data_IF_816968446646
#
_entry.id   IF_816968446646
#
_cell.length_a   1.000
_cell.length_b   1.000
_cell.length_c   1.000
_cell.angle_alpha   90.00
_cell.angle_beta   90.00
_cell.angle_gamma   90.00
#
_symmetry.space_group_name_H-M   'P 1'
#
loop_
_entity.id
_entity.type
_entity.pdbx_description
1 polymer ?
#
# COMPACT_ATOMS: atom_id res chain seq x y z
N UNK A 1 13.38 2.42 5.15
CA UNK A 1 12.24 2.67 4.67
C UNK A 1 12.09 4.35 4.66
N UNK A 2 11.44 5.13 3.93
CA UNK A 2 11.06 6.23 4.12
C UNK A 2 9.67 6.95 5.13
N UNK A 3 10.08 6.76 5.91
CA UNK A 3 9.00 7.21 7.04
C UNK A 3 7.73 6.52 7.59
N UNK A 4 7.54 6.91 8.65
CA UNK A 4 5.45 6.05 8.25
C UNK A 4 5.37 7.12 8.93
N UNK A 5 4.09 7.54 8.46
CA UNK A 5 2.67 8.62 8.50
C UNK A 5 1.64 8.33 9.42
N UNK A 6 0.81 8.95 10.03
CA UNK A 6 -0.23 8.81 10.53
C UNK A 6 -0.89 7.77 10.14
N UNK A 7 -1.86 7.05 10.78
CA UNK A 7 -2.96 6.39 10.06
C UNK A 7 -4.05 7.52 8.67
N UNK A 8 -3.56 6.95 7.97
CA UNK A 8 -4.19 7.81 6.29
C UNK A 8 -5.86 7.44 6.49
N UNK A 9 -6.38 6.40 7.22
CA UNK A 9 -7.99 5.82 7.53
C UNK A 9 -8.23 6.86 8.68
N UNK A 10 -7.84 7.16 9.41
CA UNK A 10 -7.85 8.08 10.32
C UNK A 10 -7.87 9.66 10.55
N UNK A 11 -6.93 9.71 9.37
CA UNK A 11 -7.08 11.24 8.84
C UNK A 11 -8.22 11.27 7.73
N UNK A 12 -8.53 10.63 6.78
CA UNK A 12 -9.32 10.68 6.00
C UNK A 12 -10.86 10.72 6.46
N UNK A 13 -11.08 9.91 7.38
CA UNK A 13 -12.68 9.51 8.41
C UNK A 13 -12.88 11.37 8.78
N UNK A 14 -11.46 11.58 9.76
CA UNK A 14 -11.78 13.01 9.99
C UNK A 14 -12.50 14.26 9.26
N UNK A 15 -11.72 13.67 7.88
CA UNK A 15 -12.62 14.50 6.81
C UNK A 15 -13.82 14.43 6.24
N UNK A 16 -14.08 12.91 5.80
CA UNK A 16 -15.71 12.67 5.92
C UNK A 16 -16.21 12.81 6.97
N UNK A 17 -16.21 13.08 8.18
CA UNK A 17 -16.87 13.09 9.28
C UNK A 17 -17.83 14.42 9.02
N UNK A 18 -17.22 15.69 8.90
CA UNK A 18 -18.03 16.95 7.48
C UNK A 18 -18.78 16.54 7.22
N UNK A 19 -18.93 15.80 5.74
CA UNK A 19 -19.83 15.36 5.43
C UNK A 19 -21.06 14.45 6.06
N UNK A 20 -20.49 13.63 7.24
CA UNK A 20 -21.87 13.17 7.67
C UNK A 20 -22.15 14.01 8.77
N UNK A 21 -21.90 15.20 9.64
CA UNK A 21 -22.19 16.54 10.17
C UNK A 21 -22.98 16.79 9.44
N UNK A 22 -23.04 17.37 7.85
CA UNK A 22 -23.75 18.19 6.92
C UNK A 22 -24.86 17.18 6.88
N UNK A 23 -24.82 15.97 6.32
CA UNK A 23 -25.73 14.89 5.90
C UNK A 23 -27.01 15.41 7.19
N UNK A 24 -26.50 15.00 8.38
CA UNK A 24 -27.24 14.67 9.46
C UNK A 24 -28.08 16.21 9.84
N UNK A 25 -27.56 17.21 9.50
CA UNK A 25 -27.89 18.64 9.58
C UNK A 25 -29.23 18.83 8.58
N UNK A 26 -28.95 18.04 7.59
CA UNK A 26 -29.82 17.96 6.48
C UNK A 26 -31.32 16.58 6.41
N UNK A 27 -30.90 16.09 7.46
CA UNK A 27 -31.66 15.08 8.22
C UNK A 27 -31.96 13.96 6.66
N UNK A 28 -30.26 14.15 6.31
CA UNK A 28 -29.73 12.58 5.71
C UNK A 28 -29.09 11.81 6.61
N UNK A 29 -29.39 10.16 5.94
CA UNK A 29 -28.34 9.28 6.21
C UNK A 29 -27.16 9.10 5.55
N UNK A 30 -26.23 8.99 6.06
CA UNK A 30 -25.12 8.95 5.50
C UNK A 30 -24.25 7.90 6.30
N UNK A 31 -23.45 7.20 5.55
CA UNK A 31 -22.49 5.88 5.41
C UNK A 31 -21.07 6.18 4.98
N UNK A 32 -19.80 7.13 5.72
CA UNK A 32 -18.66 6.57 5.24
C UNK A 32 -17.93 5.60 5.20
N UNK A 33 -17.08 5.36 4.76
CA UNK A 33 -15.81 4.46 4.07
C UNK A 33 -14.59 4.94 4.33
N UNK A 34 -13.34 4.13 4.55
CA UNK A 34 -11.28 4.68 4.24
C UNK A 34 -11.10 3.23 3.89
N UNK A 35 -11.12 2.37 3.19
CA UNK A 35 -10.06 1.41 3.58
C UNK A 35 -10.38 -0.30 3.90
N UNK A 36 -11.29 -0.27 4.80
CA UNK A 36 -11.55 -1.14 5.72
C UNK A 36 -13.66 -1.20 5.98
N UNK A 37 -14.11 -0.60 4.88
CA UNK A 37 -15.18 -0.70 4.95
C UNK A 37 -15.69 -1.79 3.56
N UNK A 38 -17.36 -1.74 3.21
CA UNK A 38 -17.63 -2.99 2.46
C UNK A 38 -17.77 -2.62 1.05
N UNK A 39 -16.68 -1.61 0.60
CA UNK A 39 -17.05 -0.74 -0.83
C UNK A 39 -15.10 -0.86 -1.68
N UNK A 40 -15.84 -0.44 -2.71
CA UNK A 40 -14.94 -0.58 -3.73
C UNK A 40 -14.31 0.86 -3.94
N UNK A 41 -13.91 1.25 -3.03
CA UNK A 41 -13.74 3.01 -2.80
C UNK A 41 -12.79 3.52 -4.34
N UNK A 42 -12.01 2.50 -5.00
CA UNK A 42 -11.50 3.32 -6.58
C UNK A 42 -12.13 2.85 -7.73
N UNK A 43 -13.43 1.71 -7.48
CA UNK A 43 -14.37 1.88 -8.75
C UNK A 43 -15.46 3.02 -8.69
N UNK A 44 -15.72 3.58 -7.07
CA UNK A 44 -16.61 4.41 -6.97
C UNK A 44 -16.32 6.01 -7.64
N UNK A 45 -14.41 6.03 -6.93
CA UNK A 45 -13.59 7.34 -7.15
C UNK A 45 -13.93 7.23 -9.24
N UNK A 46 -13.81 6.12 -9.84
CA UNK A 46 -13.95 5.75 -11.23
C UNK A 46 -14.92 6.29 -11.74
N UNK A 47 -16.04 6.17 -11.09
CA UNK A 47 -17.59 6.41 -11.94
C UNK A 47 -18.00 8.02 -11.40
N UNK A 48 -16.75 8.59 -10.30
CA UNK A 48 -17.14 9.75 -10.24
C UNK A 48 -16.06 10.31 -11.00
N UNK A 49 -15.47 9.91 -11.83
CA UNK A 49 -14.55 10.85 -12.94
C UNK A 49 -13.71 11.28 -12.37
N UNK A 50 -12.99 10.29 -10.99
CA UNK A 50 -11.54 10.98 -10.88
C UNK A 50 -10.82 10.20 -11.10
N UNK A 51 -10.36 9.66 -11.83
CA UNK A 51 -9.34 8.94 -12.55
C UNK A 51 -9.80 7.56 -13.24
N UNK A 52 -8.57 6.75 -14.00
CA UNK A 52 -8.86 5.90 -14.31
C UNK A 52 -7.81 4.55 -14.05
N UNK A 53 -8.57 3.21 -14.32
CA UNK A 53 -7.29 2.48 -13.98
C UNK A 53 -5.97 2.20 -14.94
N UNK A 54 -5.07 2.33 -14.19
CA UNK A 54 -3.79 1.66 -14.77
C UNK A 54 -3.67 0.00 -14.80
N UNK A 55 -2.61 -0.22 -16.01
CA UNK A 55 -2.59 -1.71 -16.43
C UNK A 55 -1.86 -2.32 -14.29
N UNK A 56 -1.52 -2.04 -13.35
CA UNK A 56 -1.07 -2.17 -12.54
C UNK A 56 -1.93 -2.23 -11.20
N UNK A 57 -3.45 -1.66 -11.90
CA UNK A 57 -4.84 -2.05 -10.78
C UNK A 57 -4.91 -0.15 -9.88
N UNK A 58 -4.48 0.39 -10.12
CA UNK A 58 -4.20 1.47 -9.42
C UNK A 58 -5.39 2.49 -9.84
N UNK A 59 -5.83 3.47 -9.39
CA UNK A 59 -6.65 4.51 -10.12
C UNK A 59 -5.67 5.49 -9.92
N UNK A 60 -5.89 5.80 -11.26
CA UNK A 60 -4.96 7.18 -11.73
C UNK A 60 -5.23 8.82 -12.23
N UNK A 61 -5.71 9.46 -10.75
CA UNK A 61 -5.69 10.90 -11.68
C UNK A 61 -5.15 11.66 -12.35
N UNK A 62 -5.32 11.94 -13.75
CA UNK A 62 -4.75 12.92 -14.57
C UNK A 62 -3.54 13.73 -14.04
N UNK A 63 -3.83 14.72 -13.27
CA UNK A 63 -2.75 15.45 -12.91
C UNK A 63 -1.95 14.95 -11.16
N UNK A 64 -2.56 14.22 -10.35
CA UNK A 64 -2.11 13.65 -9.29
C UNK A 64 -1.54 12.29 -9.32
N UNK A 65 -1.65 11.93 -10.26
CA UNK A 65 -1.47 10.25 -10.03
C UNK A 65 -1.80 9.58 -9.54
N UNK A 66 -1.14 8.10 -9.04
CA UNK A 66 -1.86 7.26 -8.07
C UNK A 66 -1.81 7.57 -6.76
N UNK A 67 -0.62 8.55 -6.31
CA UNK A 67 -0.05 8.81 -4.92
C UNK A 67 -1.38 9.67 -4.09
N UNK A 68 -2.65 9.07 -4.46
CA UNK A 68 -3.76 10.06 -3.62
C UNK A 68 -4.52 9.07 -2.89
N UNK A 69 -5.35 8.91 -1.52
CA UNK A 69 -6.05 8.35 -0.59
C UNK A 69 -7.44 8.61 -1.71
N UNK A 70 -8.24 7.37 -0.61
CA UNK A 70 -9.48 7.54 -1.59
C UNK A 70 -10.24 7.37 -0.07
N UNK A 71 -11.58 8.01 -0.26
CA UNK A 71 -12.64 8.04 1.01
C UNK A 71 -13.81 7.80 0.29
N UNK A 72 -15.01 6.64 0.37
CA UNK A 72 -16.18 6.96 0.48
C UNK A 72 -17.29 7.54 1.06
N UNK A 73 -18.38 8.30 0.85
CA UNK A 73 -19.12 8.48 1.38
C UNK A 73 -20.84 7.95 0.82
N UNK A 74 -21.75 7.41 1.01
CA UNK A 74 -22.80 7.23 0.67
C UNK A 74 -24.21 7.90 1.51
N UNK A 75 -24.47 8.62 0.66
CA UNK A 75 -26.18 9.32 1.23
C UNK A 75 -27.10 8.82 0.89
N UNK A 76 -28.20 9.31 1.79
CA UNK A 76 -30.05 8.92 1.17
C UNK A 76 -30.09 10.04 0.74
N UNK A 77 -29.54 10.64 -0.65
CA UNK A 77 -29.98 12.18 -1.33
C UNK A 77 -29.86 11.75 -2.32
N UNK A 78 -30.76 11.57 -3.38
CA UNK A 78 -31.30 12.01 -4.49
C UNK A 78 -30.37 13.08 -5.54
N UNK A 79 -29.39 12.77 -6.01
CA UNK A 79 -28.57 14.01 -6.46
C UNK A 79 -29.63 14.47 -8.01
N UNK A 80 -30.21 15.51 -8.01
CA UNK A 80 -31.13 15.90 -9.31
C UNK A 80 -29.97 17.26 -9.80
N UNK A 81 -29.87 17.04 -11.23
CA UNK A 81 -28.87 18.07 -11.71
C UNK A 81 -27.35 17.59 -12.24
N UNK A 82 -27.20 16.34 -11.53
CA UNK A 82 -25.74 16.08 -12.16
C UNK A 82 -25.49 16.17 -13.36
N UNK A 83 -26.25 16.81 -14.79
CA UNK A 83 -25.72 16.71 -16.08
C UNK A 83 -24.47 16.80 -15.84
N UNK A 84 -23.75 17.68 -15.40
CA UNK A 84 -22.85 18.59 -15.73
C UNK A 84 -21.39 17.36 -14.57
N UNK A 85 -21.88 16.66 -14.01
CA UNK A 85 -21.17 15.84 -13.18
C UNK A 85 -19.67 15.24 -14.05
N UNK A 86 -19.17 14.79 -13.32
CA UNK A 86 -17.48 14.42 -13.74
C UNK A 86 -18.39 12.75 -14.06
N UNK A 87 -18.05 12.11 -15.50
CA UNK A 87 -18.06 10.54 -15.55
C UNK A 87 -16.94 10.33 -15.69
N UNK A 88 -16.57 8.79 -15.93
CA UNK A 88 -15.47 8.14 -16.38
C UNK A 88 -14.70 8.52 -17.60
N UNK A 89 -13.30 8.73 -17.21
CA UNK A 89 -13.02 9.06 -17.88
C UNK A 89 -12.27 8.35 -18.77
N UNK A 90 -12.21 7.32 -18.84
CA UNK A 90 -12.34 6.19 -19.93
C UNK A 90 -13.10 4.58 -19.32
N UNK A 91 -13.40 3.95 -20.20
CA UNK A 91 -14.47 2.40 -19.69
C UNK A 91 -13.61 2.03 -18.84
N UNK A 92 -14.33 0.71 -18.17
CA UNK A 92 -13.60 0.21 -16.90
C UNK A 92 -12.42 -0.97 -18.06
N UNK A 93 -11.75 -1.48 -16.89
CA UNK A 93 -10.47 -2.21 -17.39
C UNK A 93 -10.73 -3.67 -17.27
N UNK A 94 -11.36 -3.85 -18.58
CA UNK A 94 -12.10 -5.33 -18.79
C UNK A 94 -12.44 -6.30 -18.30
N UNK A 95 -14.02 -6.07 -18.79
CA UNK A 95 -14.76 -7.42 -19.30
C UNK A 95 -15.57 -7.18 -20.10
N UNK A 96 -14.46 -7.63 -21.50
CA UNK A 96 -15.38 -8.03 -22.09
C UNK A 96 -16.73 -7.60 -23.00
N UNK A 97 -15.92 -6.02 -23.56
CA UNK A 97 -16.37 -5.41 -24.67
C UNK A 97 -15.32 -4.96 -25.78
N UNK A 98 -14.99 -5.66 -26.89
CA UNK A 98 -14.89 -4.85 -27.77
C UNK A 98 -15.50 -3.90 -28.28
N UNK A 99 -14.93 -2.64 -28.02
CA UNK A 99 -15.24 -1.54 -28.73
C UNK A 99 -14.95 -0.63 -29.93
N UNK A 100 -15.42 -0.54 -30.54
CA UNK A 100 -14.69 0.24 -32.05
C UNK A 100 -14.02 1.52 -31.76
N UNK A 101 -14.03 2.36 -31.11
CA UNK A 101 -13.30 3.42 -30.62
C UNK A 101 -12.43 3.62 -29.64
N UNK A 102 -11.85 1.95 -29.14
CA UNK A 102 -10.66 2.20 -28.92
C UNK A 102 -9.87 3.27 -27.70
N UNK A 103 -10.42 3.61 -26.42
CA UNK A 103 -9.33 3.98 -25.04
C UNK A 103 -10.02 3.19 -23.85
N UNK A 104 -9.83 1.57 -23.74
CA UNK A 104 -9.86 1.13 -22.45
C UNK A 104 -9.02 1.30 -21.62
N UNK A 105 -7.94 2.42 -21.51
CA UNK A 105 -7.16 2.95 -20.94
C UNK A 105 -6.28 3.71 -21.25
N UNK A 106 -6.01 4.45 -20.13
CA UNK A 106 -5.15 5.67 -20.86
C UNK A 106 -3.17 5.39 -20.46
N UNK A 107 -3.33 3.82 -20.04
CA UNK A 107 -2.12 3.66 -20.46
C UNK A 107 -1.49 3.50 -21.73
N UNK A 108 -1.99 3.22 -22.83
CA UNK A 108 -2.00 2.83 -24.19
C UNK A 108 -1.00 1.71 -24.08
N UNK A 109 0.64 1.68 -24.71
CA UNK A 109 1.25 0.47 -24.73
C UNK A 109 1.79 -0.49 -23.79
N UNK A 110 1.88 1.35 -23.01
CA UNK A 110 2.91 0.87 -21.26
C UNK A 110 2.84 -0.13 -20.86
N UNK A 111 3.86 -0.67 -20.66
CA UNK A 111 3.84 -2.02 -19.58
C UNK A 111 4.94 -2.00 -18.38
N UNK A 112 5.58 -0.65 -18.11
CA UNK A 112 6.48 -0.29 -17.23
C UNK A 112 7.03 -0.99 -15.58
N UNK A 113 4.85 -0.78 -15.28
CA UNK A 113 4.56 -1.41 -14.07
C UNK A 113 5.02 -2.81 -13.94
N UNK A 114 4.53 -3.78 -15.23
CA UNK A 114 4.32 -4.75 -14.90
C UNK A 114 6.22 -5.28 -15.57
N UNK A 115 6.71 -5.05 -15.99
CA UNK A 115 8.25 -5.35 -16.44
C UNK A 115 8.87 -4.63 -15.38
N UNK A 116 8.43 -4.13 -14.76
CA UNK A 116 9.26 -3.85 -13.44
C UNK A 116 8.66 -4.53 -11.67
N UNK A 117 7.74 -5.05 -11.48
CA UNK A 117 7.17 -5.61 -10.81
C UNK A 117 8.27 -7.07 -10.43
N UNK A 118 8.74 -7.08 -8.92
CA UNK A 118 10.02 -8.12 -9.15
C UNK A 118 9.32 -9.61 -8.87
N UNK A 119 8.15 -9.71 -8.47
CA UNK A 119 7.18 -10.66 -8.04
C UNK A 119 6.43 -11.58 -9.08
N UNK A 120 6.22 -10.96 -10.32
CA UNK A 120 5.42 -10.54 -11.72
C UNK A 120 3.48 -10.79 -11.12
N UNK A 121 3.48 -9.96 -10.10
CA UNK A 121 1.58 -10.28 -9.49
C UNK A 121 1.36 -9.20 -10.61
N UNK A 122 2.16 -8.45 -11.51
CA UNK A 122 1.34 -7.69 -12.49
C UNK A 122 1.73 -7.92 -13.80
N UNK A 123 1.26 -9.67 -14.25
CA UNK A 123 1.87 -10.11 -15.00
C UNK A 123 0.95 -9.81 -16.66
N UNK A 124 -0.67 -9.97 -15.88
CA UNK A 124 -1.44 -9.63 -16.80
C UNK A 124 -2.29 -8.32 -16.47
N UNK A 125 -2.22 -7.53 -17.72
CA UNK A 125 -2.72 -6.45 -17.28
C UNK A 125 -3.67 -5.50 -16.63
N UNK A 126 -4.16 -4.76 -16.13
CA UNK A 126 -5.51 -4.89 -14.85
C UNK A 126 -5.58 -5.71 -14.35
N UNK A 127 -5.04 -6.62 -13.99
CA UNK A 127 -4.97 -8.37 -13.10
C UNK A 127 -3.74 -8.25 -12.14
N UNK A 128 -4.27 -7.94 -10.39
CA UNK A 128 -3.49 -8.09 -9.77
C UNK A 128 -3.17 -9.83 -9.14
N UNK A 129 -2.20 -10.47 -9.17
CA UNK A 129 -2.12 -11.62 -8.34
C UNK A 129 -1.82 -10.81 -6.87
N UNK A 130 -2.71 -11.04 -6.30
CA UNK A 130 -2.33 -10.92 -4.45
C UNK A 130 -1.22 -11.98 -4.15
N UNK A 131 -1.60 -13.33 -4.32
CA UNK A 131 -0.62 -13.93 -3.68
C UNK A 131 1.17 -13.93 -4.25
N UNK A 132 1.48 -13.05 -4.82
CA UNK A 132 2.43 -12.83 -5.72
C UNK A 132 2.83 -11.67 -5.31
N UNK A 133 1.81 -10.15 -4.61
CA UNK A 133 2.08 -8.77 -4.49
C UNK A 133 2.85 -9.10 -2.80
N UNK A 134 4.29 -8.02 -3.03
CA UNK A 134 4.78 -7.95 -2.33
C UNK A 134 4.17 -6.64 -1.13
N UNK A 135 3.26 -6.38 -1.44
CA UNK A 135 2.17 -5.08 -0.43
C UNK A 135 1.51 -6.00 0.54
N UNK A 136 0.95 -7.00 -0.25
CA UNK A 136 0.08 -8.11 0.31
C UNK A 136 1.03 -8.63 1.20
N UNK A 137 1.94 -9.53 0.74
CA UNK A 137 2.94 -9.88 2.07
C UNK A 137 3.17 -9.09 2.94
N UNK A 138 4.13 -8.27 2.90
CA UNK A 138 4.53 -6.92 3.92
C UNK A 138 3.32 -6.85 4.81
N UNK A 139 2.13 -6.54 4.59
CA UNK A 139 1.14 -5.76 5.02
C UNK A 139 -0.06 -6.79 5.85
N UNK A 140 -0.62 -7.61 4.39
CA UNK A 140 -1.74 -8.53 5.03
C UNK A 140 -1.46 -9.93 5.13
N UNK A 141 -0.53 -10.14 4.64
CA UNK A 141 -0.30 -11.76 4.87
C UNK A 141 0.23 -12.22 5.83
N UNK A 142 -0.20 -13.10 6.83
CA UNK A 142 0.61 -13.41 8.13
C UNK A 142 1.71 -14.29 7.87
N UNK A 143 1.27 -15.52 6.85
CA UNK A 143 2.84 -15.89 6.62
C UNK A 143 3.59 -15.75 5.90
N UNK A 144 3.57 -14.26 5.59
CA UNK A 144 4.88 -13.46 5.33
C UNK A 144 4.98 -13.89 3.87
N UNK A 145 6.29 -13.36 3.33
CA UNK A 145 6.63 -13.67 1.81
C UNK A 145 7.01 -15.53 1.72
N UNK A 146 6.80 -16.31 0.38
CA UNK A 146 7.23 -17.57 0.49
C UNK A 146 8.85 -17.60 0.55
N UNK A 147 9.45 -18.80 0.89
CA UNK A 147 10.66 -18.63 0.94
C UNK A 147 11.82 -18.69 0.04
N UNK A 148 10.96 -19.28 -1.05
CA UNK A 148 11.79 -19.14 -1.93
C UNK A 148 11.99 -17.84 -2.97
N UNK A 149 10.86 -16.84 -2.54
CA UNK A 149 10.39 -15.28 -2.83
C UNK A 149 10.88 -14.15 -2.05
N UNK A 150 11.57 -14.64 -0.16
CA UNK A 150 11.25 -13.63 0.30
C UNK A 150 12.95 -12.97 -0.36
N UNK A 151 14.01 -13.44 -1.31
CA UNK A 151 15.01 -12.40 -1.66
C UNK A 151 14.48 -11.16 -2.80
N UNK A 152 13.47 -11.25 -3.14
CA UNK A 152 12.80 -10.80 -4.26
C UNK A 152 12.05 -9.05 -3.75
N UNK A 153 11.85 -9.12 -2.45
CA UNK A 153 11.21 -8.32 -1.45
C UNK A 153 12.30 -6.97 -0.93
N UNK A 154 13.82 -7.55 -1.37
CA UNK A 154 14.65 -6.58 -1.53
C UNK A 154 15.07 -5.96 -0.09
N UNK A 155 14.63 -4.20 -0.36
CA UNK A 155 14.75 -3.56 0.67
C UNK A 155 13.36 -3.05 1.35
N UNK A 156 12.36 -3.53 0.90
CA UNK A 156 11.04 -3.57 1.29
C UNK A 156 10.52 -3.71 2.43
N UNK A 157 10.77 -2.82 3.13
CA UNK A 157 10.16 -3.37 4.83
C UNK A 157 8.59 -3.37 4.69
N UNK A 158 8.10 -2.54 4.34
CA UNK A 158 6.14 -2.33 4.51
C UNK A 158 5.72 -1.71 3.36
N UNK A 159 4.89 -2.24 2.98
CA UNK A 159 4.24 -2.19 1.17
C UNK A 159 5.42 -2.04 0.08
N UNK A 160 4.65 -1.94 -1.30
CA UNK A 160 5.93 -1.70 -2.07
C UNK A 160 5.16 -0.88 -3.09
N UNK A 161 6.27 0.19 -3.54
CA UNK A 161 5.64 1.15 -4.47
C UNK A 161 6.45 1.23 -5.99
N UNK A 162 6.77 0.16 -6.23
CA UNK A 162 7.96 0.13 -7.42
C UNK A 162 6.79 0.39 -8.43
N UNK A 163 5.60 -0.21 -8.81
CA UNK A 163 5.06 -0.20 -9.87
C UNK A 163 3.76 1.01 -10.08
N UNK A 164 3.92 1.97 -8.65
CA UNK A 164 4.08 3.35 -9.10
C UNK A 164 5.19 4.24 -8.98
N UNK A 165 5.88 3.85 -8.55
CA UNK A 165 7.31 4.31 -8.70
C UNK A 165 7.93 4.37 -10.40
N UNK A 166 7.96 3.40 -11.27
CA UNK A 166 8.21 3.31 -12.82
C UNK A 166 7.04 4.26 -13.53
N UNK A 167 5.65 4.27 -12.60
CA UNK A 167 4.15 4.83 -13.65
C UNK A 167 4.73 6.22 -14.40
N UNK A 168 4.59 6.72 -15.75
CA UNK A 168 4.56 7.68 -16.26
C UNK A 168 3.54 8.97 -15.37
N UNK A 169 3.00 8.61 -15.40
CA UNK A 169 1.48 9.36 -14.59
C UNK A 169 1.96 10.15 -13.57
N UNK A 170 2.68 9.40 -12.46
CA UNK A 170 2.89 9.53 -11.44
C UNK A 170 4.54 10.93 -11.25
N UNK A 171 5.29 10.29 -12.46
CA UNK A 171 5.76 10.74 -12.61
C UNK A 171 5.77 12.94 -13.47
N UNK A 172 4.85 12.35 -14.25
CA UNK A 172 4.29 13.92 -15.03
C UNK A 172 3.52 14.32 -13.41
N UNK A 173 2.97 13.64 -12.77
CA UNK A 173 1.81 14.53 -11.41
C UNK A 173 3.22 15.32 -10.39
N UNK A 174 4.26 14.52 -10.35
CA UNK A 174 5.74 15.39 -9.42
C UNK A 174 6.01 16.39 -9.78
N UNK A 175 6.36 16.62 -11.50
CA UNK A 175 6.79 17.33 -12.30
C UNK A 175 5.86 19.34 -12.13
N UNK A 176 4.67 18.29 -12.15
CA UNK A 176 3.21 19.70 -12.04
C UNK A 176 4.03 20.62 -10.97
N UNK A 177 3.68 22.19 -11.09
CA UNK A 177 3.27 22.89 -9.46
C UNK A 177 2.40 22.16 -8.90
N UNK A 178 2.65 21.64 -7.02
CA UNK A 178 1.70 21.88 -6.28
C UNK A 178 0.95 23.28 -6.48
N UNK A 179 -0.81 22.46 -6.62
CA UNK A 179 -1.78 23.71 -6.55
C UNK A 179 -1.92 23.88 -5.35
N UNK A 180 -1.28 22.93 -4.38
CA UNK A 180 -1.19 23.47 -2.51
C UNK A 180 -0.44 22.75 -2.31
N UNK A 181 0.39 22.56 -0.96
CA UNK A 181 1.70 21.97 -0.28
C UNK A 181 0.82 21.00 0.52
N UNK A 182 1.73 19.86 0.55
CA UNK A 182 1.29 18.98 0.56
C UNK A 182 0.51 18.84 2.78
N UNK A 183 -0.40 18.74 2.92
CA UNK A 183 -0.67 18.92 4.26
C UNK A 183 0.03 18.32 5.33
N UNK A 184 0.64 19.53 6.13
CA UNK A 184 1.57 18.73 7.37
C UNK A 184 1.15 17.45 8.11
N UNK A 185 -0.30 17.15 8.09
CA UNK A 185 -0.57 15.95 8.31
C UNK A 185 -0.58 14.62 8.14
N UNK A 186 -0.11 15.11 6.52
CA UNK A 186 0.32 13.46 5.71
C UNK A 186 2.13 13.64 6.04
N UNK A 187 2.82 14.47 5.79
CA UNK A 187 4.08 13.87 6.22
C UNK A 187 4.55 13.29 7.02
N UNK A 188 5.23 12.09 6.80
CA UNK A 188 6.30 11.22 7.84
C UNK A 188 6.74 11.82 8.98
N UNK A 189 5.98 11.00 10.21
CA UNK A 189 6.42 11.15 11.39
C UNK A 189 7.78 11.59 12.01
N UNK A 190 8.14 12.40 11.97
CA UNK A 190 9.76 12.63 12.72
C UNK A 190 10.52 10.73 13.52
N UNK A 191 9.54 10.37 14.25
CA UNK A 191 10.11 9.31 15.34
C UNK A 191 10.03 8.06 13.92
N UNK A 192 9.59 8.67 13.05
CA UNK A 192 9.45 7.08 12.02
C UNK A 192 10.30 7.21 10.93
N UNK A 193 10.76 8.59 10.82
CA UNK A 193 11.88 8.93 9.13
C UNK A 193 13.09 7.94 9.55
N UNK A 194 13.37 7.08 10.27
CA UNK A 194 14.54 6.31 10.05
C UNK A 194 14.01 4.95 10.91
N UNK A 195 14.41 3.90 10.73
CA UNK A 195 13.71 2.91 11.39
C UNK A 195 14.64 1.68 11.44
N UNK A 196 15.51 1.66 12.71
CA UNK A 196 16.70 0.73 12.85
C UNK A 196 16.09 -0.74 12.51
N UNK A 197 16.54 -1.70 11.45
CA UNK A 197 16.61 -2.95 11.43
C UNK A 197 16.69 -3.88 12.68
N UNK A 198 17.63 -3.45 13.70
CA UNK A 198 17.81 -4.73 14.85
C UNK A 198 16.93 -4.41 15.89
N UNK A 199 16.37 -2.85 15.99
CA UNK A 199 15.17 -2.59 16.70
C UNK A 199 14.20 -3.30 16.49
N UNK A 200 13.72 -3.51 15.13
CA UNK A 200 12.68 -3.95 14.79
C UNK A 200 12.81 -5.55 14.99
N UNK A 201 13.65 -6.00 14.72
CA UNK A 201 14.38 -7.18 15.09
C UNK A 201 13.89 -7.72 16.86
N UNK A 202 13.90 -7.13 17.66
CA UNK A 202 13.94 -7.52 18.92
C UNK A 202 12.14 -7.04 19.34
N UNK A 203 11.38 -6.20 18.58
CA UNK A 203 10.27 -5.36 19.10
C UNK A 203 9.46 -6.51 19.37
N UNK A 204 8.94 -6.24 20.90
CA UNK A 204 8.19 -7.10 21.30
C UNK A 204 6.59 -6.42 20.92
N UNK A 205 5.85 -6.99 21.52
CA UNK A 205 4.54 -6.71 21.25
C UNK A 205 4.13 -5.92 21.61
N UNK A 206 4.46 -5.18 23.19
CA UNK A 206 4.29 -3.81 23.55
C UNK A 206 4.77 -2.62 23.18
N UNK A 207 5.75 -3.12 23.08
CA UNK A 207 6.38 -1.72 22.11
C UNK A 207 6.10 -1.29 20.39
N UNK A 208 5.89 -2.38 20.08
CA UNK A 208 5.25 -2.49 18.40
C UNK A 208 4.04 -1.30 19.04
N UNK A 209 3.19 -2.11 20.14
CA UNK A 209 2.24 -0.77 20.12
C UNK A 209 2.03 0.55 20.20
N UNK A 210 3.20 0.63 21.43
CA UNK A 210 3.47 2.16 21.70
C UNK A 210 3.75 2.79 20.84
N UNK A 211 5.00 1.78 19.41
CA UNK A 211 5.30 2.20 18.63
C UNK A 211 4.29 2.92 17.32
N UNK A 212 3.62 1.47 17.00
CA UNK A 212 3.04 1.62 15.89
C UNK A 212 1.76 1.64 15.38
N UNK A 213 0.71 1.97 16.66
CA UNK A 213 -0.73 1.38 17.19
C UNK A 213 -1.78 2.94 16.18
N UNK A 214 -1.13 3.82 15.87
CA UNK A 214 -1.62 5.30 15.04
C UNK A 214 -1.29 5.46 13.60
N UNK A 215 -0.45 3.81 13.31
CA UNK A 215 0.31 4.44 12.25
C UNK A 215 -0.07 3.06 11.02
N UNK A 216 -0.06 3.61 9.79
CA UNK A 216 -0.60 2.63 8.86
C UNK A 216 0.14 1.04 8.97
N UNK A 217 1.35 0.98 9.92
CA UNK A 217 2.41 0.08 10.17
C UNK A 217 1.89 -1.30 11.39
N UNK A 218 0.71 -0.77 12.03
CA UNK A 218 0.25 -1.74 13.03
C UNK A 218 -0.66 -2.75 12.01
N UNK A 219 -1.20 -2.90 10.86
CA UNK A 219 -1.66 -3.78 9.89
C UNK A 219 -0.16 -4.72 10.10
N UNK A 220 1.01 -4.83 9.64
CA UNK A 220 1.73 -5.91 9.73
C UNK A 220 1.84 -6.74 11.21
N UNK A 221 0.77 -6.26 12.28
CA UNK A 221 1.55 -6.84 12.94
C UNK A 221 3.00 -7.10 13.92
N UNK A 222 3.16 -7.35 14.88
CA UNK A 222 4.56 -7.12 15.66
C UNK A 222 5.00 -8.32 15.29
N UNK A 223 4.84 -9.88 14.80
CA UNK A 223 5.22 -10.72 14.30
C UNK A 223 5.89 -10.66 12.09
N UNK A 224 4.60 -9.90 12.16
CA UNK A 224 5.13 -9.65 10.02
C UNK A 224 5.86 -8.59 10.27
N UNK A 225 6.13 -7.33 11.04
CA UNK A 225 7.42 -6.58 11.08
C UNK A 225 8.26 -7.25 11.44
N UNK A 226 8.65 -8.14 12.13
CA UNK A 226 9.78 -8.79 12.72
C UNK A 226 10.52 -9.89 11.85
N UNK A 227 9.44 -10.28 10.77
CA UNK A 227 10.31 -11.02 9.70
C UNK A 227 10.08 -10.38 8.81
N UNK A 228 9.45 -8.99 8.50
CA UNK A 228 9.97 -8.31 7.15
C UNK A 228 11.34 -7.48 7.64
N UNK A 229 11.78 -7.45 8.76
CA UNK A 229 12.86 -6.51 9.12
C UNK A 229 14.13 -7.79 9.23
N UNK A 230 13.67 -8.83 9.53
CA UNK A 230 14.98 -10.66 9.23
C UNK A 230 15.03 -10.32 7.46
N UNK A 231 13.83 -10.07 6.81
CA UNK A 231 14.06 -10.73 5.27
C UNK A 231 15.00 -9.28 4.76
N UNK A 232 14.78 -7.95 5.25
CA UNK A 232 15.09 -6.91 4.35
C UNK A 232 16.71 -6.53 5.29
N UNK A 233 17.13 -7.24 6.32
CA UNK A 233 18.35 -7.29 7.33
C UNK A 233 19.04 -8.40 5.87
N UNK A 234 18.59 -9.47 5.78
CA UNK A 234 19.91 -10.50 4.71
C UNK A 234 19.55 -9.95 3.58
N UNK A 235 18.26 -9.75 2.74
CA UNK A 235 19.02 -9.43 1.64
C UNK A 235 19.72 -7.73 1.28
N UNK A 236 19.71 -6.90 2.42
CA UNK A 236 20.96 -5.97 2.30
C UNK A 236 22.06 -6.15 2.75
N UNK A 237 22.22 -7.18 3.38
CA UNK A 237 23.35 -7.58 3.85
C UNK A 237 24.30 -7.28 5.02
N UNK A 238 22.97 -7.12 6.13
CA UNK A 238 23.35 -6.96 7.12
C UNK A 238 24.24 -7.47 8.44
N UNK A 239 25.19 -8.09 8.25
CA UNK A 239 25.51 -9.02 8.92
C UNK A 239 26.46 -8.56 10.11
N UNK A 240 25.98 -7.13 10.56
CA UNK A 240 26.13 -6.71 12.05
C UNK A 240 24.63 -6.85 12.88
N UNK A 241 24.18 -7.46 12.58
CA UNK A 241 22.79 -8.09 12.90
C UNK A 241 22.51 -9.13 13.30
N UNK A 242 23.76 -10.00 12.56
CA UNK A 242 23.77 -11.39 13.36
C UNK A 242 23.30 -11.80 14.64
N UNK A 243 24.00 -11.45 15.47
CA UNK A 243 23.72 -11.67 17.02
C UNK A 243 22.04 -11.74 17.32
N UNK A 244 21.34 -10.57 16.67
CA UNK A 244 19.64 -10.55 16.64
C UNK A 244 18.87 -11.72 15.84
N UNK A 245 19.77 -11.71 14.86
CA UNK A 245 19.22 -12.87 14.05
C UNK A 245 19.32 -14.20 14.37
N UNK A 246 20.83 -14.32 14.79
CA UNK A 246 21.08 -15.60 15.59
C UNK A 246 19.80 -15.62 17.02
N UNK A 247 19.80 -15.06 17.68
CA UNK A 247 18.48 -14.70 18.77
C UNK A 247 16.93 -15.01 18.45
N UNK A 248 16.89 -14.58 17.35
CA UNK A 248 15.44 -14.59 17.14
C UNK A 248 15.27 -16.21 16.75
N UNK A 249 16.24 -16.69 15.60
CA UNK A 249 16.26 -18.22 15.27
C UNK A 249 16.16 -19.15 16.18
N UNK A 250 16.96 -18.86 17.69
CA UNK A 250 16.80 -19.52 18.18
C UNK A 250 15.48 -19.56 19.65
N UNK A 251 15.04 -18.48 19.67
CA UNK A 251 14.19 -18.21 21.14
C UNK A 251 12.93 -17.59 20.96
N UNK A 252 13.07 -16.69 19.68
CA UNK A 252 11.77 -15.99 19.17
C UNK A 252 10.19 -16.83 19.20
N UNK A 253 8.77 -16.22 20.15
CA UNK A 253 7.70 -17.03 20.37
C UNK A 253 7.74 -17.31 19.29
N UNK A 254 7.05 -16.84 18.19
CA UNK A 254 6.59 -17.04 16.86
C UNK A 254 7.43 -17.97 16.19
N UNK A 255 6.93 -18.90 15.52
CA UNK A 255 7.72 -19.81 14.73
C UNK A 255 7.87 -19.65 13.34
N UNK A 256 6.75 -18.62 12.94
CA UNK A 256 6.88 -17.96 11.62
C UNK A 256 8.27 -16.83 11.48
N UNK A 257 8.75 -16.22 12.62
CA UNK A 257 10.02 -15.29 12.67
C UNK A 257 11.01 -16.51 13.22
N UNK A 258 11.11 -17.51 13.69
CA UNK A 258 11.98 -18.65 13.97
C UNK A 258 12.44 -18.50 12.79
N UNK A 259 11.45 -19.33 11.18
CA UNK A 259 11.56 -19.90 10.41
C UNK A 259 12.36 -19.16 9.52
N UNK A 260 11.89 -17.33 9.43
CA UNK A 260 12.55 -16.09 8.54
C UNK A 260 13.51 -15.89 9.09
N UNK A 261 13.83 -16.11 10.33
CA UNK A 261 15.50 -15.98 10.97
C UNK A 261 16.50 -16.82 10.62
N UNK A 262 16.02 -18.38 10.27
CA UNK A 262 17.05 -18.92 10.14
C UNK A 262 17.49 -18.99 8.90
N UNK A 263 16.16 -18.94 7.98
CA UNK A 263 17.04 -18.64 6.38
C UNK A 263 17.37 -17.10 6.17
N UNK A 264 17.08 -16.07 6.78
CA UNK A 264 18.00 -14.72 7.16
C UNK A 264 19.58 -15.41 7.28
N UNK A 265 19.56 -16.15 8.40
CA UNK A 265 21.22 -16.72 8.56
C UNK A 265 22.01 -17.40 7.35
N UNK A 266 20.90 -18.68 6.69
CA UNK A 266 21.56 -18.96 5.80
C UNK A 266 22.07 -18.25 4.53
N UNK A 267 20.95 -16.91 4.30
CA UNK A 267 21.39 -16.35 3.26
C UNK A 267 22.10 -15.12 3.57
N UNK A 268 22.72 -14.68 4.48
CA UNK A 268 23.82 -14.49 5.17
C UNK A 268 25.45 -15.06 5.38
N UNK A 269 24.81 -16.71 4.75
CA UNK A 269 26.40 -17.19 4.75
C UNK A 269 26.47 -18.02 5.65
N UNK A 270 25.94 -17.85 7.44
CA UNK A 270 25.54 -18.62 8.04
C UNK A 270 25.52 -20.45 8.42
N UNK A 271 26.44 -21.37 9.18
CA UNK A 271 26.19 -21.92 8.78
C UNK A 271 25.51 -22.68 9.72
N UNK A 272 24.02 -23.39 9.80
CA UNK A 272 22.90 -23.68 10.59
C UNK A 272 23.00 -24.95 11.46
N UNK A 273 24.05 -24.61 12.69
CA UNK A 273 24.03 -26.34 13.20
C UNK A 273 23.02 -27.03 13.83
#
# INVERSE_FOLDING_TARGET
>A
MRGAIRSTTGLLRRELHRTGVIAAEADLRAVDAVDAGPFLEREYAWLAGLGFFGKNTLLIHPRLGSGIFLGVALLELEVTGLADAPRPLVGPPAQRLPDPDGMASLCGSCSLCQDNCPTGALDTPFVLDAHRCLATWSIEWQGGAPATQRAWQGDQLFGCDICQQVCPWNHKALRRPAGEPPRPEYAALPEHAEVDLGDLIRLDADAFRARFRRTPLWRAHPEGMRRNALIVAANTGRRDLLPAIRAAADDDPDAGVREVARWALEALGEVLS
#
